data_IF_968270194530
#
_entry.id   IF_968270194530
#
_cell.length_a   1.000
_cell.length_b   1.000
_cell.length_c   1.000
_cell.angle_alpha   90.00
_cell.angle_beta   90.00
_cell.angle_gamma   90.00
#
_symmetry.space_group_name_H-M   'P 1'
#
loop_
_entity.id
_entity.type
_entity.pdbx_description
1 polymer ?
#
# COMPACT_ATOMS: atom_id res chain seq x y z
N UNK A 1 -10.39 32.22 -41.63
CA UNK A 1 -11.30 31.36 -41.08
C UNK A 1 -10.93 30.45 -40.21
N UNK A 2 -11.50 30.75 -38.45
CA UNK A 2 -10.85 30.38 -37.46
C UNK A 2 -10.78 29.11 -36.86
N UNK A 3 -9.94 28.04 -36.73
CA UNK A 3 -10.45 27.16 -35.96
C UNK A 3 -9.75 27.44 -34.63
N UNK A 4 -9.68 28.10 -33.61
CA UNK A 4 -9.96 28.27 -32.07
C UNK A 4 -11.26 27.21 -32.07
N UNK A 5 -10.58 26.02 -31.34
CA UNK A 5 -11.18 25.32 -30.22
C UNK A 5 -10.29 23.94 -29.69
N UNK A 6 -10.35 24.17 -28.38
CA UNK A 6 -9.75 22.97 -27.17
C UNK A 6 -8.40 23.84 -27.06
N UNK A 7 -8.50 24.74 -26.29
CA UNK A 7 -7.63 25.18 -25.09
C UNK A 7 -8.30 25.18 -23.92
N UNK A 8 -8.31 23.76 -23.38
CA UNK A 8 -9.07 23.87 -22.07
C UNK A 8 -7.58 23.20 -21.11
N UNK A 9 -7.15 24.30 -20.08
CA UNK A 9 -5.95 23.43 -19.18
C UNK A 9 -6.94 23.51 -17.68
N UNK A 10 -7.77 22.23 -17.80
CA UNK A 10 -8.42 21.59 -16.91
C UNK A 10 -8.39 20.31 -16.45
N UNK A 11 -7.83 20.33 -15.14
CA UNK A 11 -7.76 19.10 -14.07
C UNK A 11 -6.10 18.01 -14.31
N UNK A 12 -4.96 18.94 -13.87
CA UNK A 12 -4.20 18.05 -12.77
C UNK A 12 -4.26 19.40 -11.70
N UNK A 13 -5.31 19.75 -10.82
CA UNK A 13 -5.20 19.53 -9.73
C UNK A 13 -4.65 18.23 -8.71
N UNK A 14 -3.41 18.62 -8.53
CA UNK A 14 -3.16 17.26 -7.59
C UNK A 14 -3.52 17.97 -6.00
N UNK A 15 -4.91 17.22 -5.84
CA UNK A 15 -5.22 17.43 -4.34
C UNK A 15 -4.30 17.41 -3.06
N UNK A 16 -4.54 18.72 -2.50
CA UNK A 16 -3.83 18.45 -1.39
C UNK A 16 -4.01 17.88 -0.43
N UNK A 17 -3.34 17.21 0.68
CA UNK A 17 -3.96 16.81 1.96
C UNK A 17 -5.04 17.52 2.65
N UNK A 18 -5.20 18.85 2.38
CA UNK A 18 -6.23 19.69 3.07
C UNK A 18 -7.62 19.27 2.37
N UNK A 19 -7.55 18.78 1.42
CA UNK A 19 -8.58 18.46 0.51
C UNK A 19 -9.55 17.79 0.44
N UNK A 20 -8.48 16.31 1.49
CA UNK A 20 -9.02 15.02 1.94
C UNK A 20 -9.66 15.57 3.59
N UNK A 21 -9.39 16.49 4.17
CA UNK A 21 -10.00 16.84 5.59
C UNK A 21 -11.47 17.22 5.66
N UNK A 22 -12.30 17.55 4.88
CA UNK A 22 -13.61 17.79 5.11
C UNK A 22 -14.63 16.63 4.97
N UNK A 23 -15.15 15.99 6.01
CA UNK A 23 -16.05 14.72 5.97
C UNK A 23 -17.36 14.58 4.95
N UNK A 24 -17.45 15.36 3.98
CA UNK A 24 -18.34 15.15 2.65
C UNK A 24 -17.44 15.25 1.70
N UNK A 25 -16.28 15.48 1.10
CA UNK A 25 -15.51 15.40 0.61
C UNK A 25 -14.68 13.79 0.60
N UNK A 26 -14.37 13.33 1.57
CA UNK A 26 -13.78 11.99 1.74
C UNK A 26 -15.14 11.22 1.37
N UNK A 27 -16.33 11.16 2.28
CA UNK A 27 -17.34 10.28 2.05
C UNK A 27 -17.65 10.09 0.44
N UNK A 28 -18.00 10.77 -0.81
CA UNK A 28 -17.94 11.29 -2.15
C UNK A 28 -16.96 10.33 -2.24
N UNK A 29 -15.82 10.59 -2.25
CA UNK A 29 -14.54 10.19 -2.62
C UNK A 29 -14.54 8.09 -2.50
N UNK A 30 -14.50 7.97 -1.42
CA UNK A 30 -14.73 6.40 -1.05
C UNK A 30 -16.01 6.19 -2.15
N UNK A 31 -17.17 6.60 -2.74
CA UNK A 31 -18.41 6.29 -3.20
C UNK A 31 -18.67 5.58 -2.06
N UNK A 32 -18.75 5.61 -0.57
CA UNK A 32 -19.66 5.24 0.61
C UNK A 32 -20.82 5.59 0.62
N UNK A 33 -22.29 5.04 0.10
CA UNK A 33 -23.55 5.63 0.31
C UNK A 33 -24.05 6.45 1.35
N UNK A 34 -24.44 7.57 1.29
CA UNK A 34 -24.33 8.44 2.54
C UNK A 34 -25.35 7.99 3.53
N UNK A 35 -25.95 6.70 3.10
CA UNK A 35 -27.31 5.98 3.66
C UNK A 35 -26.87 4.69 4.49
N UNK A 36 -25.52 4.27 4.35
CA UNK A 36 -24.74 3.03 4.65
C UNK A 36 -23.71 3.27 6.03
N UNK A 37 -22.75 5.09 6.35
CA UNK A 37 -22.33 5.08 7.19
C UNK A 37 -22.82 6.20 8.23
N UNK A 38 -23.66 5.53 9.14
CA UNK A 38 -23.53 6.07 10.90
C UNK A 38 -21.90 5.90 10.83
N UNK A 39 -21.15 7.17 10.66
CA UNK A 39 -19.76 7.19 11.48
C UNK A 39 -19.89 7.54 12.55
N UNK A 40 -19.99 6.76 13.69
CA UNK A 40 -20.49 6.77 15.39
C UNK A 40 -19.14 6.79 16.27
N UNK A 41 -18.05 7.49 15.83
CA UNK A 41 -16.65 7.92 16.53
C UNK A 41 -15.48 7.53 16.38
N UNK A 42 -14.40 7.81 17.02
CA UNK A 42 -12.83 7.30 16.85
C UNK A 42 -12.51 6.31 17.05
N UNK A 43 -13.21 5.45 17.58
CA UNK A 43 -12.94 4.06 17.33
C UNK A 43 -13.38 3.20 15.94
N UNK A 44 -14.21 3.94 14.98
CA UNK A 44 -14.18 3.70 13.10
C UNK A 44 -13.54 4.93 12.30
N UNK A 45 -12.19 4.88 13.05
CA UNK A 45 -11.42 6.28 12.63
C UNK A 45 -10.39 5.14 11.67
N UNK A 46 -10.07 4.22 12.17
CA UNK A 46 -8.93 3.42 11.54
C UNK A 46 -9.71 2.94 10.75
N UNK A 47 -9.50 2.26 9.00
CA UNK A 47 -9.86 1.63 8.27
C UNK A 47 -8.94 0.62 8.33
N UNK A 48 -9.15 -0.62 8.06
CA UNK A 48 -7.97 -1.99 7.96
C UNK A 48 -8.24 -2.65 9.50
N UNK A 49 -7.31 -3.59 9.37
CA UNK A 49 -7.65 -4.52 11.15
C UNK A 49 -5.57 -4.32 11.48
N UNK A 50 -4.98 -3.47 11.59
CA UNK A 50 -3.70 -3.23 12.12
C UNK A 50 -3.38 -3.77 13.03
N UNK A 51 -3.98 -4.42 13.89
CA UNK A 51 -3.63 -4.84 14.84
C UNK A 51 -3.64 -6.51 14.93
N UNK A 52 -4.25 -7.11 13.90
CA UNK A 52 -4.48 -8.36 13.59
C UNK A 52 -2.94 -8.34 12.07
N UNK A 53 -2.97 -7.52 11.75
CA UNK A 53 -1.88 -7.34 10.47
C UNK A 53 -0.24 -7.52 11.20
N UNK A 54 -0.10 -6.41 12.50
CA UNK A 54 1.15 -6.33 12.98
C UNK A 54 1.65 -7.71 13.57
N UNK A 55 0.97 -8.58 13.87
CA UNK A 55 1.34 -10.14 14.51
C UNK A 55 2.54 -11.09 13.51
N UNK A 56 1.90 -10.44 12.42
CA UNK A 56 2.44 -10.73 11.17
C UNK A 56 4.31 -10.58 10.98
N UNK A 57 4.14 -9.56 11.39
CA UNK A 57 5.76 -8.53 10.73
C UNK A 57 6.93 -8.92 11.61
N UNK A 58 7.75 -9.27 10.75
CA UNK A 58 9.25 -9.16 10.98
C UNK A 58 10.18 -8.17 10.20
N UNK A 59 11.25 -7.90 10.73
CA UNK A 59 12.48 -7.71 10.07
C UNK A 59 12.65 -8.64 9.05
N UNK A 60 13.05 -7.98 7.85
CA UNK A 60 13.38 -8.85 6.39
C UNK A 60 15.02 -9.54 7.03
N UNK A 61 14.95 -10.44 5.99
CA UNK A 61 16.10 -11.56 6.51
C UNK A 61 17.39 -11.16 5.69
N UNK A 62 17.17 -10.88 4.50
CA UNK A 62 17.90 -10.19 4.01
C UNK A 62 17.67 -9.44 2.79
N UNK A 63 19.27 -8.52 2.53
CA UNK A 63 19.45 -7.14 2.14
C UNK A 63 17.91 -6.50 1.54
N UNK A 64 17.82 -6.91 0.75
CA UNK A 64 16.80 -6.63 -0.57
C UNK A 64 15.61 -7.59 -0.64
N UNK A 65 15.26 -8.18 0.44
CA UNK A 65 14.31 -9.28 0.51
C UNK A 65 12.91 -8.42 0.33
N UNK A 66 12.79 -7.21 0.79
CA UNK A 66 11.24 -6.46 1.27
C UNK A 66 10.12 -7.05 0.91
N UNK A 67 9.82 -7.21 -0.41
CA UNK A 67 8.76 -7.44 -1.26
C UNK A 67 8.53 -9.01 -0.93
N UNK A 68 9.48 -9.34 -0.35
CA UNK A 68 8.79 -11.47 -0.63
C UNK A 68 8.66 -11.46 0.89
N UNK A 69 9.24 -11.00 2.11
CA UNK A 69 8.78 -10.32 3.14
C UNK A 69 7.46 -9.76 3.54
N UNK A 70 6.99 -8.99 2.81
CA UNK A 70 5.28 -8.47 2.66
C UNK A 70 4.94 -9.37 1.95
N UNK A 71 4.94 -10.45 1.06
CA UNK A 71 4.40 -11.27 0.51
C UNK A 71 4.24 -12.68 1.59
N UNK A 72 4.81 -13.11 2.33
CA UNK A 72 4.83 -13.75 3.45
C UNK A 72 3.76 -13.25 4.10
N UNK A 73 3.70 -11.96 4.81
CA UNK A 73 2.80 -11.21 5.69
C UNK A 73 1.32 -11.40 5.69
N UNK A 74 1.54 -11.09 3.88
CA UNK A 74 -0.15 -11.40 3.53
C UNK A 74 -0.46 -12.86 3.45
N UNK A 75 0.56 -13.76 2.82
CA UNK A 75 -0.28 -15.07 3.12
C UNK A 75 -0.68 -15.75 4.34
N UNK A 76 0.28 -15.03 5.55
CA UNK A 76 0.24 -15.81 6.74
C UNK A 76 -1.21 -15.06 7.12
N UNK A 77 -1.53 -13.81 7.10
CA UNK A 77 -2.63 -13.37 7.48
C UNK A 77 -4.19 -14.07 6.34
N UNK A 78 -4.00 -14.51 5.49
CA UNK A 78 -5.02 -14.60 4.38
C UNK A 78 -5.41 -16.10 4.64
N UNK A 79 -4.13 -17.04 4.60
CA UNK A 79 -4.10 -18.55 5.19
C UNK A 79 -3.91 -19.11 6.38
N UNK A 80 -4.10 -18.13 7.44
CA UNK A 80 -4.22 -18.48 8.66
C UNK A 80 -2.86 -19.80 8.94
N UNK A 81 -1.67 -19.82 8.40
CA UNK A 81 -0.47 -20.61 8.44
C UNK A 81 0.61 -20.00 8.50
N UNK A 82 1.94 -20.30 9.28
CA UNK A 82 3.23 -19.85 8.74
C UNK A 82 3.76 -20.22 7.70
N UNK A 83 4.94 -19.35 7.06
CA UNK A 83 5.55 -19.71 6.08
C UNK A 83 6.69 -19.36 6.70
N UNK A 84 8.04 -19.25 5.95
CA UNK A 84 9.33 -18.94 6.51
C UNK A 84 10.10 -18.34 5.26
N UNK A 85 10.23 -17.32 5.25
CA UNK A 85 10.80 -16.49 4.73
C UNK A 85 11.95 -16.99 3.52
N UNK A 86 12.89 -17.78 4.28
CA UNK A 86 13.79 -18.21 3.42
C UNK A 86 13.30 -19.19 2.78
N UNK A 87 12.45 -20.32 2.90
CA UNK A 87 11.74 -21.14 1.58
C UNK A 87 11.26 -20.27 0.85
N UNK A 88 10.62 -19.39 1.05
CA UNK A 88 9.89 -18.42 -0.35
C UNK A 88 10.67 -17.76 -0.91
N UNK A 89 11.80 -16.77 -0.58
CA UNK A 89 13.36 -16.48 -1.07
C UNK A 89 13.56 -17.67 -2.26
N UNK A 90 14.14 -18.84 -1.74
CA UNK A 90 14.48 -19.89 -2.52
C UNK A 90 13.59 -20.10 -3.30
N UNK A 91 12.00 -20.42 -3.25
CA UNK A 91 11.44 -20.26 -4.41
C UNK A 91 11.87 -19.08 -5.21
N UNK A 92 11.37 -18.15 -4.87
CA UNK A 92 11.58 -17.03 -5.98
C UNK A 92 12.58 -16.90 -6.55
N UNK A 93 13.67 -17.19 -6.04
CA UNK A 93 15.14 -17.51 -6.52
C UNK A 93 15.26 -18.08 -7.61
N UNK A 94 14.29 -19.60 -7.48
CA UNK A 94 14.34 -20.78 -8.16
C UNK A 94 13.61 -20.30 -9.84
N UNK A 95 13.03 -18.65 -9.54
CA UNK A 95 12.26 -18.72 -10.20
C UNK A 95 12.28 -17.65 -11.32
N UNK A 96 13.50 -17.34 -10.92
CA UNK A 96 13.67 -15.61 -10.92
C UNK A 96 12.92 -14.41 -10.76
N UNK A 97 12.61 -14.59 -9.77
CA UNK A 97 11.04 -13.23 -9.89
C UNK A 97 11.97 -12.79 -8.20
N UNK A 98 12.95 -12.94 -7.53
CA UNK A 98 13.78 -12.57 -6.83
C UNK A 98 15.35 -12.68 -7.24
N UNK A 99 16.05 -11.44 -7.16
CA UNK A 99 17.40 -11.96 -7.33
C UNK A 99 18.30 -11.07 -6.18
N UNK A 100 19.15 -11.43 -5.04
CA UNK A 100 19.57 -10.68 -3.88
C UNK A 100 20.35 -9.60 -4.48
N UNK A 101 20.65 -9.34 -5.31
CA UNK A 101 21.25 -8.38 -5.75
C UNK A 101 20.35 -7.16 -5.88
N UNK A 102 19.32 -7.01 -6.30
CA UNK A 102 18.35 -5.97 -7.17
C UNK A 102 17.13 -6.11 -6.39
N UNK A 103 16.59 -7.62 -5.58
CA UNK A 103 15.55 -7.67 -5.20
C UNK A 103 14.45 -8.32 -6.25
N UNK A 104 13.30 -8.12 -5.91
CA UNK A 104 12.16 -8.55 -6.24
C UNK A 104 11.35 -7.26 -7.39
N UNK A 105 11.35 -7.53 -8.86
CA UNK A 105 10.62 -6.40 -9.91
C UNK A 105 9.44 -6.07 -9.57
N UNK A 106 8.78 -5.01 -9.84
CA UNK A 106 7.80 -4.43 -9.66
C UNK A 106 6.40 -5.64 -10.36
N UNK A 107 6.81 -5.76 -11.31
CA UNK A 107 5.90 -6.85 -11.86
C UNK A 107 5.88 -8.17 -11.16
N UNK A 108 6.47 -8.46 -10.35
CA UNK A 108 7.12 -9.92 -9.94
C UNK A 108 6.57 -9.62 -8.32
N UNK A 109 6.02 -9.01 -8.18
CA UNK A 109 5.31 -8.66 -6.98
C UNK A 109 4.09 -9.11 -6.74
N UNK A 110 3.48 -10.16 -5.75
CA UNK A 110 2.69 -11.09 -5.62
C UNK A 110 2.69 -11.83 -6.69
N UNK A 111 3.36 -13.03 -6.97
CA UNK A 111 3.95 -13.91 -7.92
C UNK A 111 3.60 -15.20 -6.43
N UNK A 112 3.99 -15.09 -5.24
CA UNK A 112 4.57 -15.45 -4.74
C UNK A 112 3.07 -15.76 -4.23
N UNK A 113 2.30 -15.14 -3.60
CA UNK A 113 0.71 -15.00 -3.34
C UNK A 113 0.28 -15.76 -4.48
N UNK A 114 0.62 -15.72 -5.55
CA UNK A 114 -0.37 -16.61 -6.66
C UNK A 114 -0.27 -17.54 -6.65
N UNK A 115 1.06 -18.06 -6.26
CA UNK A 115 1.87 -19.67 -5.99
C UNK A 115 1.05 -20.41 -4.74
N UNK A 116 0.81 -19.69 -3.86
CA UNK A 116 0.30 -20.22 -2.77
C UNK A 116 -1.01 -20.31 -2.65
N UNK A 117 -1.97 -19.62 -3.51
CA UNK A 117 -2.91 -19.87 -4.30
C UNK A 117 -4.00 -18.84 -3.70
N UNK A 118 -3.36 -17.75 -4.02
CA UNK A 118 -4.67 -16.35 -3.43
C UNK A 118 -4.91 -15.83 -4.50
N UNK A 119 -5.87 -15.44 -4.51
CA UNK A 119 -6.08 -14.08 -5.75
C UNK A 119 -5.47 -12.86 -5.70
N UNK A 120 -4.73 -12.31 -6.78
CA UNK A 120 -4.00 -11.52 -6.91
C UNK A 120 -4.05 -10.24 -7.87
N UNK A 121 -4.40 -8.44 -7.19
CA UNK A 121 -4.37 -7.99 -8.57
C UNK A 121 -3.59 -6.81 -8.64
N UNK A 122 -2.83 -6.50 -9.94
CA UNK A 122 -1.62 -5.68 -9.76
C UNK A 122 -2.14 -4.23 -10.29
N UNK A 123 -2.24 -2.92 -9.74
CA UNK A 123 -2.63 -1.99 -10.61
C UNK A 123 -1.65 -1.09 -10.06
N UNK A 124 -1.99 -0.24 -11.50
CA UNK A 124 -1.15 1.36 -11.12
C UNK A 124 -2.16 2.67 -11.19
N UNK A 125 -1.58 3.93 -10.48
CA UNK A 125 -2.56 4.72 -10.47
C UNK A 125 -3.60 5.17 -9.77
N UNK A 126 -3.42 3.64 -8.74
CA UNK A 126 -4.36 3.68 -7.57
C UNK A 126 -4.48 5.22 -6.74
N UNK A 127 -5.78 5.12 -6.03
CA UNK A 127 -5.55 6.47 -5.00
C UNK A 127 -5.84 5.72 -3.33
N UNK A 128 -5.98 6.94 -2.89
CA UNK A 128 -5.89 6.53 -1.16
C UNK A 128 -7.33 5.81 -0.65
N UNK A 129 -8.13 6.14 -1.58
CA UNK A 129 -9.47 5.62 -1.86
C UNK A 129 -9.76 4.28 -2.24
N UNK A 130 -8.78 3.83 -2.84
CA UNK A 130 -8.86 2.41 -3.71
C UNK A 130 -8.05 1.56 -2.58
N UNK A 131 -6.85 2.03 -1.83
CA UNK A 131 -6.37 1.21 -0.70
C UNK A 131 -7.30 0.89 0.17
N UNK A 132 -7.79 2.47 0.63
CA UNK A 132 -9.11 2.41 2.01
C UNK A 132 -10.15 1.19 1.29
N UNK A 133 -11.20 1.11 0.17
CA UNK A 133 -11.64 0.10 -0.23
C UNK A 133 -11.33 -0.99 -0.01
N UNK A 134 -10.11 -1.57 -0.62
CA UNK A 134 -9.43 -3.03 -0.12
C UNK A 134 -9.49 -3.16 0.79
N UNK A 135 -8.96 -2.49 2.10
CA UNK A 135 -8.41 -3.04 3.27
C UNK A 135 -9.76 -2.96 4.43
N UNK A 136 -11.25 -2.21 3.91
CA UNK A 136 -12.35 -2.05 4.49
C UNK A 136 -12.99 -3.46 3.82
N UNK A 137 -12.49 -4.00 2.85
CA UNK A 137 -13.32 -5.42 2.19
C UNK A 137 -12.40 -6.46 3.00
N UNK A 138 -11.41 -6.36 3.69
CA UNK A 138 -10.37 -7.19 4.42
C UNK A 138 -9.98 -8.06 3.24
N UNK A 139 -9.59 -6.99 2.27
CA UNK A 139 -8.30 -7.61 1.14
C UNK A 139 -6.92 -7.42 1.79
N UNK A 140 -5.95 -7.78 1.57
CA UNK A 140 -4.35 -7.01 1.88
C UNK A 140 -3.17 -6.45 0.58
N UNK A 141 -3.04 -5.31 1.20
CA UNK A 141 -2.15 -4.73 0.01
C UNK A 141 -0.60 -4.19 0.30
N UNK A 142 0.02 -4.69 -0.46
CA UNK A 142 1.22 -4.16 -0.48
C UNK A 142 1.74 -2.87 -1.99
N UNK A 143 2.18 -2.50 -1.40
CA UNK A 143 2.47 -0.94 -2.32
C UNK A 143 4.08 -0.81 -2.07
N UNK A 144 5.00 -0.54 -3.80
CA UNK A 144 5.77 -0.06 -4.07
C UNK A 144 5.90 1.59 -3.60
N UNK A 145 6.92 1.59 -3.01
CA UNK A 145 7.42 3.15 -2.27
C UNK A 145 9.18 3.29 -2.66
N UNK A 146 9.15 4.70 -2.39
CA UNK A 146 10.84 4.78 -2.02
C UNK A 146 11.09 5.17 -0.44
N UNK A 147 11.73 3.79 -0.35
CA UNK A 147 12.16 4.29 1.42
C UNK A 147 12.95 5.61 2.21
N UNK A 148 13.66 6.31 1.25
CA UNK A 148 14.52 7.08 1.53
C UNK A 148 13.35 8.93 2.05
N UNK A 149 12.13 8.37 1.25
CA UNK A 149 11.13 9.96 1.36
C UNK A 149 10.14 9.14 2.83
N UNK A 150 10.70 8.18 2.51
CA UNK A 150 9.52 7.09 3.99
C UNK A 150 10.06 7.84 5.28
N UNK A 151 11.40 7.88 5.07
CA UNK A 151 12.42 8.66 6.06
C UNK A 151 12.97 9.93 5.97
N UNK A 152 12.90 10.51 4.88
CA UNK A 152 13.39 12.01 4.86
C UNK A 152 12.58 12.12 3.88
N UNK A 153 11.73 13.02 4.36
CA UNK A 153 9.99 13.81 3.40
C UNK A 153 10.60 14.88 2.21
N UNK A 154 11.78 15.35 2.98
CA UNK A 154 12.47 16.15 2.12
C UNK A 154 13.16 16.19 0.99
N UNK A 155 13.37 14.71 0.80
CA UNK A 155 13.93 14.20 -0.92
C UNK A 155 12.77 13.72 -1.57
N UNK A 156 11.25 14.24 -1.31
CA UNK A 156 10.56 13.78 -2.23
C UNK A 156 10.70 14.69 -3.50
N UNK A 157 11.17 15.74 -3.53
CA UNK A 157 11.26 16.45 -4.31
C UNK A 157 12.68 16.55 -5.28
N UNK A 158 13.23 15.34 -5.07
CA UNK A 158 14.44 15.56 -5.89
C UNK A 158 14.01 14.48 -7.50
N UNK A 159 14.55 14.98 -8.58
CA UNK A 159 14.35 14.16 -9.52
C UNK A 159 15.25 13.02 -9.85
N UNK A 160 13.77 11.98 -10.39
CA UNK A 160 14.95 10.59 -10.54
C UNK A 160 15.24 9.88 -9.24
N UNK A 161 14.24 9.99 -8.47
CA UNK A 161 14.10 8.97 -7.52
C UNK A 161 13.04 8.29 -7.71
N UNK A 162 13.20 7.13 -7.87
CA UNK A 162 12.30 5.62 -8.04
C UNK A 162 11.52 4.75 -6.85
N UNK A 163 10.92 3.89 -6.68
CA UNK A 163 10.68 2.91 -5.72
C UNK A 163 11.61 2.25 -6.07
N UNK A 164 11.99 1.83 -4.51
CA UNK A 164 13.21 1.18 -4.28
C UNK A 164 12.58 0.51 -3.21
N UNK A 165 11.82 0.09 -2.52
CA UNK A 165 10.99 -1.15 -1.27
C UNK A 165 9.69 -0.86 -1.30
N UNK A 166 9.30 -2.26 -1.15
CA UNK A 166 7.96 -2.92 -0.78
C UNK A 166 7.57 -2.74 0.78
N UNK A 167 6.16 -2.22 0.98
CA UNK A 167 5.49 -2.22 2.10
C UNK A 167 4.45 -2.58 2.56
N UNK A 168 3.89 -3.33 3.48
CA UNK A 168 2.34 -3.94 3.58
C UNK A 168 1.39 -2.27 3.99
N UNK A 169 0.56 -2.09 3.51
CA UNK A 169 -0.52 -1.40 4.09
C UNK A 169 -1.70 -2.18 4.90
N UNK A 170 -1.56 -1.75 6.22
CA UNK A 170 -2.84 -2.62 7.05
C UNK A 170 -3.64 -1.59 7.52
N UNK A 171 -3.41 -0.63 7.42
CA UNK A 171 -4.53 0.39 7.80
C UNK A 171 -4.35 1.98 7.36
N UNK A 172 -5.29 2.57 7.51
CA UNK A 172 -5.42 3.84 7.67
C UNK A 172 -6.08 4.72 8.70
N UNK A 173 -5.72 5.60 9.06
CA UNK A 173 -5.92 6.33 10.25
C UNK A 173 -6.31 8.01 9.99
N UNK A 174 -7.67 8.25 10.17
CA UNK A 174 -8.32 9.50 10.19
C UNK A 174 -8.36 10.03 11.39
N UNK A 175 -8.34 9.46 12.75
CA UNK A 175 -8.64 10.00 14.25
C UNK A 175 -8.40 11.53 14.23
N UNK A 176 -6.85 11.82 13.37
CA UNK A 176 -6.76 13.45 13.81
C UNK A 176 -6.48 13.83 12.30
N UNK A 177 -7.90 14.59 11.51
CA UNK A 177 -8.45 14.60 10.26
C UNK A 177 -7.28 15.33 9.87
N UNK A 178 -6.76 16.86 10.34
CA UNK A 178 -5.80 17.63 10.44
C UNK A 178 -4.45 16.72 10.13
N UNK A 179 -3.85 15.30 9.97
CA UNK A 179 -3.43 14.99 10.09
C UNK A 179 -3.22 13.62 10.05
N UNK A 180 -3.95 13.15 9.05
CA UNK A 180 -3.94 11.12 8.38
C UNK A 180 -3.15 10.29 8.60
N UNK A 181 -2.71 9.19 8.89
CA UNK A 181 -1.60 8.17 8.88
C UNK A 181 -1.90 6.98 8.20
N UNK A 182 -0.88 6.49 7.60
CA UNK A 182 -1.07 5.63 6.98
C UNK A 182 -0.44 4.84 8.01
N UNK A 183 -0.49 2.97 8.15
CA UNK A 183 -0.02 2.44 9.04
C UNK A 183 -0.03 1.26 8.42
N UNK A 184 1.89 0.83 8.45
CA UNK A 184 2.28 0.00 7.53
C UNK A 184 3.20 -1.42 8.50
N UNK A 185 3.10 -2.25 7.93
CA UNK A 185 4.32 -3.37 8.04
C UNK A 185 5.15 -2.65 6.85
N UNK A 186 6.63 -2.44 7.63
CA UNK A 186 7.40 -1.96 6.90
C UNK A 186 8.79 -3.18 7.24
N UNK A 187 8.95 -4.19 6.65
CA UNK A 187 10.39 -4.82 6.52
C UNK A 187 11.65 -4.49 6.78
N UNK A 188 11.91 -3.14 6.33
CA UNK A 188 13.31 -2.91 5.79
C UNK A 188 13.73 -2.10 7.30
N UNK A 189 12.56 -1.53 8.26
CA UNK A 189 13.41 -1.30 9.71
C UNK A 189 12.82 -1.88 10.86
N UNK A 190 13.74 -1.43 11.70
CA UNK A 190 13.66 -2.41 12.79
C UNK A 190 12.27 -2.11 14.03
N UNK A 191 11.74 -1.24 13.57
CA UNK A 191 10.69 -0.64 14.64
C UNK A 191 9.53 -0.85 13.23
N UNK A 192 9.60 -1.50 12.52
CA UNK A 192 8.56 -1.50 11.41
C UNK A 192 7.03 -1.75 11.42
N UNK A 193 7.05 -2.48 12.44
CA UNK A 193 5.74 -3.32 13.25
C UNK A 193 4.53 -2.00 13.19
N UNK A 194 3.55 -2.21 12.22
CA UNK A 194 2.67 -0.90 12.43
C UNK A 194 3.19 0.30 12.55
N UNK A 195 3.88 1.08 12.13
CA UNK A 195 4.82 1.73 11.92
C UNK A 195 3.85 2.91 11.17
N UNK A 196 3.53 4.19 11.98
CA UNK A 196 2.48 5.00 11.49
C UNK A 196 3.43 6.18 10.78
N UNK A 197 3.15 6.69 9.59
CA UNK A 197 3.75 7.84 8.54
C UNK A 197 2.46 8.79 7.96
N UNK A 198 2.76 10.46 8.21
CA UNK A 198 1.69 11.36 7.59
C UNK A 198 1.17 10.44 6.35
N UNK A 199 0.37 11.21 6.10
CA UNK A 199 -0.46 9.95 4.69
C UNK A 199 0.26 10.67 3.36
N UNK A 200 0.54 12.19 4.02
CA UNK A 200 1.52 13.32 2.73
C UNK A 200 2.57 12.30 2.46
N UNK A 201 3.57 12.15 3.26
CA UNK A 201 4.93 11.36 3.02
C UNK A 201 4.55 9.83 2.58
N UNK A 202 3.62 9.42 3.15
CA UNK A 202 3.62 7.98 2.34
C UNK A 202 2.80 8.12 0.92
N UNK A 203 1.94 8.99 0.40
CA UNK A 203 1.90 9.37 -1.28
C UNK A 203 3.06 9.61 -2.18
N UNK A 204 4.21 10.92 -1.48
CA UNK A 204 5.17 10.94 -2.31
C UNK A 204 5.91 10.06 -2.30
N UNK A 205 6.22 9.03 -1.60
CA UNK A 205 6.79 8.06 -1.32
C UNK A 205 6.54 6.76 -2.95
N UNK A 206 4.76 6.78 -2.26
CA UNK A 206 4.59 6.11 -3.23
C UNK A 206 4.41 6.31 -4.62
N UNK A 207 3.87 7.69 -4.83
CA UNK A 207 3.60 8.60 -6.14
C UNK A 207 5.33 8.07 -6.85
N UNK A 208 6.51 7.56 -6.61
CA UNK A 208 7.68 6.70 -6.97
C UNK A 208 7.50 6.20 -8.33
N UNK A 209 6.41 5.08 -7.63
CA UNK A 209 5.91 3.54 -8.50
C UNK A 209 4.61 3.65 -9.46
N UNK A 210 4.56 5.17 -9.62
CA UNK A 210 3.52 5.51 -10.45
C UNK A 210 1.75 5.07 -9.34
N UNK A 211 2.04 5.03 -8.15
CA UNK A 211 0.91 4.46 -7.27
C UNK A 211 0.75 2.88 -7.57
N UNK A 212 2.08 2.33 -7.44
CA UNK A 212 1.59 0.45 -7.93
C UNK A 212 1.36 0.31 -6.29
N UNK A 213 0.17 -0.63 -6.45
CA UNK A 213 -0.25 -1.44 -5.38
C UNK A 213 -0.56 -3.14 -6.22
N UNK A 214 -0.22 -4.04 -5.31
CA UNK A 214 -0.64 -5.95 -5.00
C UNK A 214 -1.90 -5.66 -3.78
N UNK A 215 -3.17 -6.39 -4.50
CA UNK A 215 -4.10 -6.28 -3.87
C UNK A 215 -4.25 -7.97 -3.73
N UNK A 216 -4.52 -8.17 -2.80
CA UNK A 216 -4.48 -9.77 -2.66
C UNK A 216 -5.49 -10.31 -1.48
N UNK A 217 -6.18 -11.16 -1.91
CA UNK A 217 -7.46 -11.61 -1.31
C UNK A 217 -7.53 -13.18 -1.28
N UNK A 218 -8.34 -14.18 -0.43
CA UNK A 218 -8.55 -15.24 -0.46
C UNK A 218 -9.35 -16.04 -1.83
N UNK A 219 -8.94 -16.82 -2.60
CA UNK A 219 -10.09 -17.26 -3.52
C UNK A 219 -11.14 -17.36 -3.25
N UNK A 220 -12.38 -17.62 -3.90
CA UNK A 220 -13.35 -17.83 -2.72
C UNK A 220 -13.90 -19.47 -3.64
N UNK A 221 -13.98 -19.76 -2.62
CA UNK A 221 -14.83 -21.78 -2.36
C UNK A 221 -15.56 -21.58 -3.75
N UNK A 222 -15.09 -22.78 -5.05
CA UNK A 222 -15.93 -22.76 -6.14
C UNK A 222 -17.38 -23.48 -5.93
#
# INVERSE_FOLDING_TARGET
>A
MNNELFDSPELSQELTSAEYLEDGVIREKLGVDPEIAEWDGPEEAVIGNPEEADDHWHLQSERNSCAVACQEFVAEQLLEREFSEQELIDYAKARDWYDPASGTSITDIGKLLEAVGLRVERSEHLTVSDLAMSLAEGEKVICGVNNMILQEPALADLPGINANHAVEVIGIDYSDPGNPKVILNDPGVENGRGIRHNLDVFMDAWKTSDHFAVIASRREAA
#
